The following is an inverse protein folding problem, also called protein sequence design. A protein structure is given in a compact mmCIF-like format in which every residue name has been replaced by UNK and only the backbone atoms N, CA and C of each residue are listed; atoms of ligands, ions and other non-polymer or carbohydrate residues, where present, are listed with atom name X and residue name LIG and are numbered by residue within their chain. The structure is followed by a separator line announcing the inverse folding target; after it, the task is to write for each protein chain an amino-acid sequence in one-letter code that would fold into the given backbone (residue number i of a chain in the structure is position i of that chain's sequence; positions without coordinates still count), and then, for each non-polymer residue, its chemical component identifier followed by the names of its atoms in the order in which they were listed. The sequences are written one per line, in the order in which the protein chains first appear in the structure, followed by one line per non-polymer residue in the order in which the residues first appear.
data_IF_030907979772
#
_entry.id   IF_030907979772
#
_cell.length_a   1.000
_cell.length_b   1.000
_cell.length_c   1.000
_cell.angle_alpha   90.00
_cell.angle_beta   90.00
_cell.angle_gamma   90.00
#
_symmetry.space_group_name_H-M   'P 1'
#
loop_
_entity.id
_entity.type
_entity.pdbx_description
1 polymer ?
#
# COMPACT_ATOMS: atom_id res chain seq x y z
N UNK A 1 9.32 69.44 56.48
CA UNK A 1 9.14 67.94 56.01
C UNK A 1 8.53 67.95 55.05
N UNK A 2 8.88 67.69 54.05
CA UNK A 2 8.39 67.33 52.39
C UNK A 2 8.14 66.11 52.37
N UNK A 3 6.96 65.26 51.82
CA UNK A 3 7.38 63.83 51.58
C UNK A 3 7.71 63.51 50.41
N UNK A 4 8.62 62.44 49.95
CA UNK A 4 9.61 61.56 49.30
C UNK A 4 8.10 60.65 48.23
N UNK A 5 7.77 60.86 47.30
CA UNK A 5 7.34 59.78 46.45
C UNK A 5 8.40 59.18 45.97
N UNK A 6 7.92 57.65 45.56
CA UNK A 6 8.72 56.46 44.81
C UNK A 6 8.30 56.77 43.60
N UNK A 7 9.43 56.79 42.90
CA UNK A 7 9.42 56.56 41.12
C UNK A 7 9.26 55.06 40.96
N UNK A 8 8.27 54.50 40.23
CA UNK A 8 7.95 53.10 39.78
C UNK A 8 9.08 53.24 38.13
N UNK A 9 9.54 52.48 38.30
CA UNK A 9 10.76 52.37 37.08
C UNK A 9 9.49 50.92 36.12
N UNK A 10 8.95 51.17 35.28
CA UNK A 10 8.89 49.93 34.64
C UNK A 10 9.37 49.72 33.44
N UNK A 11 9.59 48.43 33.03
CA UNK A 11 11.00 47.99 31.92
C UNK A 11 9.67 47.04 31.84
N UNK A 12 9.75 47.78 30.13
CA UNK A 12 9.04 47.26 28.98
C UNK A 12 9.95 46.54 28.30
N UNK A 13 10.02 45.34 27.96
CA UNK A 13 10.28 44.03 27.33
C UNK A 13 9.59 43.74 25.79
N UNK A 14 10.81 44.36 24.75
CA UNK A 14 10.07 44.15 24.15
C UNK A 14 9.96 42.69 23.03
N UNK A 15 8.93 42.03 23.13
CA UNK A 15 8.16 40.61 22.29
C UNK A 15 8.97 40.69 20.89
N UNK A 16 9.55 40.04 20.44
CA UNK A 16 9.84 39.31 18.74
C UNK A 16 8.57 38.88 18.14
N UNK A 17 7.78 39.06 17.84
CA UNK A 17 6.79 37.84 16.92
C UNK A 17 7.66 38.02 15.97
N UNK A 18 8.57 37.16 15.45
CA UNK A 18 8.82 36.41 14.64
C UNK A 18 7.45 36.07 13.36
N UNK A 19 7.46 37.26 12.32
CA UNK A 19 6.57 36.98 11.19
C UNK A 19 7.40 35.13 10.38
N UNK A 20 6.88 34.38 10.37
CA UNK A 20 6.87 32.95 10.00
C UNK A 20 6.39 32.89 8.52
N UNK A 21 7.12 33.61 7.81
CA UNK A 21 6.00 33.29 6.32
C UNK A 21 6.55 32.22 5.74
N UNK A 22 5.45 30.85 5.96
CA UNK A 22 6.08 29.66 5.34
C UNK A 22 4.76 29.57 4.41
N UNK A 23 4.78 30.01 2.83
CA UNK A 23 4.17 29.92 2.20
C UNK A 23 4.77 28.47 1.75
N UNK A 24 3.93 27.56 2.15
CA UNK A 24 3.84 25.88 2.00
C UNK A 24 3.08 25.24 1.93
N UNK A 25 2.61 24.74 0.55
CA UNK A 25 0.98 23.97 0.87
C UNK A 25 1.33 22.41 1.18
N UNK A 26 1.01 22.70 2.70
CA UNK A 26 0.96 21.52 3.85
C UNK A 26 0.17 20.57 2.69
N UNK A 27 0.40 19.70 2.11
CA UNK A 27 0.09 18.48 1.22
C UNK A 27 -0.46 17.16 2.32
N UNK A 28 -2.18 18.15 2.76
CA UNK A 28 -2.53 17.49 3.89
C UNK A 28 -2.61 15.99 3.97
N UNK A 29 -2.29 15.33 2.70
CA UNK A 29 -2.66 14.10 2.68
C UNK A 29 -1.63 13.41 2.27
N UNK A 30 -0.62 13.68 1.94
CA UNK A 30 0.88 13.40 1.48
C UNK A 30 1.23 12.57 3.30
N UNK A 31 1.36 11.14 3.82
CA UNK A 31 1.89 10.60 4.20
C UNK A 31 3.02 9.66 4.16
N UNK A 32 4.22 9.61 5.14
CA UNK A 32 5.17 9.04 5.59
C UNK A 32 4.85 7.92 6.64
N UNK A 33 5.44 7.18 6.74
CA UNK A 33 5.31 5.82 7.73
C UNK A 33 6.66 5.11 8.18
N UNK A 34 7.32 5.32 9.10
CA UNK A 34 8.66 4.92 9.04
C UNK A 34 9.90 5.87 7.62
N UNK A 35 10.41 4.83 6.96
CA UNK A 35 10.74 5.16 5.43
C UNK A 35 9.98 5.06 4.52
N UNK A 36 8.91 4.94 4.24
CA UNK A 36 7.88 4.31 3.32
C UNK A 36 7.18 5.77 2.97
N UNK A 37 7.66 6.25 2.11
CA UNK A 37 6.30 7.07 1.38
C UNK A 37 4.94 6.57 1.57
N UNK A 38 4.06 7.31 1.52
CA UNK A 38 2.59 6.87 1.36
C UNK A 38 2.25 8.02 0.26
N UNK A 39 2.18 7.75 -0.95
CA UNK A 39 1.78 8.49 -2.14
C UNK A 39 -0.01 7.74 -3.17
N UNK A 40 -0.21 8.86 -3.62
CA UNK A 40 -1.77 8.07 -4.56
C UNK A 40 -1.45 6.58 -5.15
N UNK A 41 -1.91 6.21 -5.24
CA UNK A 41 -3.44 5.89 -5.03
C UNK A 41 -3.93 5.29 -3.60
N UNK A 42 -2.69 5.27 -2.77
CA UNK A 42 -2.96 5.01 -0.85
C UNK A 42 -3.09 5.98 -0.21
N UNK A 43 -3.54 5.78 0.86
CA UNK A 43 -3.60 6.75 2.10
C UNK A 43 -3.54 5.97 3.36
N UNK A 44 -3.00 6.51 4.58
CA UNK A 44 -3.18 6.10 5.74
C UNK A 44 -3.99 6.88 6.30
N UNK A 45 -4.50 8.58 5.91
CA UNK A 45 -5.29 8.83 6.48
C UNK A 45 -7.24 8.71 5.85
N UNK A 46 -8.13 8.82 6.21
CA UNK A 46 -9.71 9.01 5.51
C UNK A 46 -9.66 9.93 5.22
N UNK A 47 -10.41 9.68 3.78
CA UNK A 47 -10.34 11.16 2.79
C UNK A 47 -9.30 11.10 2.29
N UNK A 48 -8.46 10.54 1.86
CA UNK A 48 -7.18 11.15 0.83
C UNK A 48 -7.13 9.54 0.07
N UNK A 49 -6.21 10.03 -1.17
CA UNK A 49 -5.96 8.90 -1.79
C UNK A 49 -7.48 8.36 -2.65
N UNK A 50 -7.25 7.27 -3.49
CA UNK A 50 -8.38 6.87 -4.39
C UNK A 50 -9.31 5.95 -2.92
N UNK A 51 -10.97 6.10 -3.32
CA UNK A 51 -11.79 5.04 -2.60
C UNK A 51 -11.67 4.01 -2.82
N UNK A 52 -11.06 3.29 -3.99
CA UNK A 52 -11.11 1.62 -4.34
C UNK A 52 -9.38 1.24 -3.27
N UNK A 53 -8.85 2.10 -2.64
CA UNK A 53 -7.48 1.67 -2.35
C UNK A 53 -8.07 2.74 -0.20
N UNK A 54 -9.25 2.73 0.00
CA UNK A 54 -9.51 2.57 1.43
C UNK A 54 -9.62 1.81 2.41
N UNK A 55 -8.88 2.21 3.31
CA UNK A 55 -8.61 1.11 4.84
C UNK A 55 -7.96 0.30 4.64
N UNK A 56 -6.92 0.02 3.78
CA UNK A 56 -5.89 -0.60 3.12
C UNK A 56 -4.44 -0.98 3.87
N UNK A 57 -4.48 0.59 4.54
CA UNK A 57 -3.10 0.82 5.12
C UNK A 57 -3.10 1.78 6.33
N UNK A 58 -2.30 1.15 7.14
CA UNK A 58 -2.29 1.88 8.48
C UNK A 58 -1.19 1.79 9.38
N UNK A 59 -0.71 2.94 9.39
CA UNK A 59 1.04 2.69 10.05
C UNK A 59 0.91 3.00 11.89
N UNK A 60 1.64 1.65 12.25
CA UNK A 60 1.44 1.81 13.89
C UNK A 60 2.85 1.63 13.86
N UNK A 61 3.45 2.83 15.14
CA UNK A 61 4.55 2.76 15.35
C UNK A 61 5.73 2.37 14.45
N UNK A 62 5.53 3.46 13.74
CA UNK A 62 6.67 3.25 12.10
C UNK A 62 6.49 2.17 11.37
N UNK A 63 5.72 1.27 11.63
CA UNK A 63 5.71 -0.16 10.93
C UNK A 63 4.23 0.43 9.42
N UNK A 64 4.48 0.17 8.90
CA UNK A 64 3.46 -0.22 7.43
C UNK A 64 2.81 -1.01 6.99
N UNK A 65 1.99 -1.59 7.56
CA UNK A 65 0.75 -2.03 7.53
C UNK A 65 -0.63 -2.29 6.94
N UNK A 66 -0.87 -3.29 5.94
CA UNK A 66 -1.39 -3.76 5.02
C UNK A 66 -2.27 -4.70 5.60
N UNK A 67 -3.97 -4.29 5.69
CA UNK A 67 -4.51 -4.97 5.77
C UNK A 67 -6.18 -5.01 4.98
N UNK A 68 -7.04 -7.03 5.16
CA UNK A 68 -7.20 -7.50 4.25
C UNK A 68 -7.61 -8.61 4.88
N UNK A 69 -9.22 -9.14 4.16
CA UNK A 69 -10.01 -10.52 4.97
C UNK A 69 -8.97 -11.73 5.79
N UNK A 70 -7.94 -11.31 4.75
CA UNK A 70 -7.39 -12.95 4.98
C UNK A 70 -5.72 -12.47 6.06
N UNK A 71 -5.99 -11.24 6.56
CA UNK A 71 -5.07 -11.04 7.69
C UNK A 71 -4.77 -9.82 7.26
N UNK A 72 -3.44 -9.21 8.27
CA UNK A 72 -2.89 -8.18 8.43
C UNK A 72 -1.24 -8.45 8.08
N UNK A 73 -0.72 -7.47 6.87
CA UNK A 73 1.00 -8.04 6.30
C UNK A 73 1.82 -6.56 6.59
N UNK A 74 2.70 -7.20 7.03
CA UNK A 74 3.47 -6.02 7.03
C UNK A 74 4.06 -5.29 5.61
N UNK A 75 3.93 -3.93 5.55
CA UNK A 75 4.23 -3.33 3.62
C UNK A 75 6.43 -3.35 4.13
N UNK A 76 6.83 -4.27 2.79
CA UNK A 76 8.42 -4.16 2.93
C UNK A 76 8.30 -2.73 1.86
N UNK A 77 8.17 -2.86 0.58
CA UNK A 77 8.22 -1.18 -0.04
C UNK A 77 6.51 -1.08 -1.17
N UNK A 78 6.44 -0.25 -1.32
CA UNK A 78 5.30 0.24 -2.62
C UNK A 78 6.49 0.70 -3.79
N UNK A 79 6.30 0.01 -4.83
CA UNK A 79 6.87 0.73 -5.96
C UNK A 79 5.79 1.62 -7.19
N UNK A 80 5.57 2.66 -7.23
CA UNK A 80 5.13 3.73 -7.69
C UNK A 80 5.23 3.65 -8.93
N UNK A 81 6.29 2.68 -9.52
CA UNK A 81 6.80 2.82 -10.94
C UNK A 81 5.90 1.53 -11.68
N UNK A 82 6.49 0.67 -10.72
CA UNK A 82 5.82 -0.82 -11.73
C UNK A 82 4.34 -1.27 -10.58
N UNK A 83 3.58 -0.34 -10.15
CA UNK A 83 2.73 -0.11 -9.46
C UNK A 83 2.14 -1.66 -8.64
N UNK A 84 3.76 -2.01 -7.94
CA UNK A 84 2.99 -3.14 -7.26
C UNK A 84 3.84 -2.92 -5.63
N UNK A 85 3.05 -3.66 -4.27
CA UNK A 85 3.30 -3.33 -3.01
C UNK A 85 3.44 -4.79 -2.58
N UNK A 86 5.18 -4.65 -1.77
CA UNK A 86 5.34 -5.75 -1.70
C UNK A 86 5.19 -6.61 -0.08
N UNK A 87 4.38 -7.28 0.33
CA UNK A 87 4.00 -7.70 1.76
C UNK A 87 4.93 -8.73 2.23
N UNK A 88 5.23 -9.03 3.40
CA UNK A 88 5.60 -9.79 4.13
C UNK A 88 4.82 -10.44 5.21
N UNK A 89 4.23 -11.93 4.99
CA UNK A 89 3.59 -12.56 6.27
C UNK A 89 4.63 -13.21 7.01
N UNK A 90 3.94 -12.54 8.58
CA UNK A 90 5.62 -13.19 9.40
C UNK A 90 5.29 -14.77 9.71
N UNK A 91 3.98 -15.45 9.43
CA UNK A 91 3.67 -17.18 9.43
C UNK A 91 4.21 -17.56 8.23
N UNK A 92 4.50 -17.29 7.34
CA UNK A 92 5.02 -17.77 5.79
C UNK A 92 6.43 -18.15 5.74
N UNK A 93 6.54 -19.40 5.35
CA UNK A 93 7.40 -20.39 5.22
C UNK A 93 8.90 -19.57 4.39
N UNK A 94 9.81 -19.44 4.78
CA UNK A 94 11.11 -19.44 4.01
C UNK A 94 11.86 -20.20 3.26
N UNK A 95 13.43 -20.23 3.02
CA UNK A 95 15.03 -20.84 3.23
C UNK A 95 15.19 -21.75 4.12
N UNK A 96 14.88 -20.28 5.23
CA UNK A 96 15.45 -21.04 6.53
C UNK A 96 14.10 -21.55 7.64
N UNK A 97 13.24 -21.39 7.16
CA UNK A 97 12.29 -21.76 8.23
C UNK A 97 10.67 -22.46 7.71
N UNK A 98 10.60 -23.63 7.94
CA UNK A 98 9.13 -24.02 7.64
C UNK A 98 8.75 -23.98 8.67
N UNK A 99 7.35 -23.52 8.44
CA UNK A 99 6.08 -22.93 9.29
C UNK A 99 5.04 -23.72 8.83
N UNK A 100 4.40 -24.74 10.06
CA UNK A 100 3.22 -25.48 9.65
C UNK A 100 2.35 -25.03 10.58
N UNK A 101 1.23 -26.13 10.48
CA UNK A 101 -0.36 -26.34 11.47
C UNK A 101 -0.96 -25.09 10.84
N UNK A 102 -1.08 -24.27 9.80
CA UNK A 102 -2.24 -23.67 9.64
C UNK A 102 -2.28 -22.26 10.15
N UNK A 103 -1.08 -21.77 10.29
CA UNK A 103 -0.39 -20.44 11.11
C UNK A 103 -0.32 -19.04 9.83
N UNK A 104 0.12 -19.26 8.73
CA UNK A 104 -0.15 -18.43 7.68
C UNK A 104 -1.35 -17.93 7.09
N UNK A 105 -1.45 -16.39 7.03
CA UNK A 105 -2.49 -16.11 7.08
C UNK A 105 -3.17 -16.40 5.61
N UNK A 106 -1.89 -17.09 4.35
CA UNK A 106 -2.29 -16.69 3.23
C UNK A 106 -2.53 -15.27 2.39
N UNK A 107 -3.55 -15.34 1.30
CA UNK A 107 -3.85 -14.56 0.53
C UNK A 107 -4.96 -14.50 -0.15
N UNK A 108 -6.18 -13.47 0.74
CA UNK A 108 -7.27 -13.90 -0.02
C UNK A 108 -7.60 -11.69 0.22
N UNK A 109 -8.50 -12.01 -0.99
CA UNK A 109 -9.37 -10.01 -0.92
C UNK A 109 -10.48 -10.60 -1.00
N UNK A 110 -11.03 -8.68 -0.45
CA UNK A 110 -12.34 -8.85 -0.71
C UNK A 110 -12.66 -8.86 -1.99
N UNK A 111 -13.75 -9.59 -2.87
CA UNK A 111 -14.16 -9.85 -4.48
C UNK A 111 -14.15 -8.24 -5.28
N UNK A 112 -15.10 -7.26 -4.36
CA UNK A 112 -15.27 -5.94 -4.47
C UNK A 112 -13.42 -4.96 -5.11
N UNK A 113 -12.97 -5.41 -4.28
CA UNK A 113 -11.23 -4.70 -4.75
C UNK A 113 -10.42 -5.57 -5.62
N UNK A 114 -10.37 -6.85 -6.13
CA UNK A 114 -10.17 -7.77 -7.32
C UNK A 114 -9.87 -7.10 -8.48
N UNK A 115 -10.39 -5.52 -8.77
CA UNK A 115 -10.59 -5.20 -9.90
C UNK A 115 -9.52 -4.18 -9.72
N UNK A 116 -8.62 -4.04 -8.75
CA UNK A 116 -7.87 -3.15 -8.16
C UNK A 116 -6.60 -3.45 -7.82
N UNK A 117 -6.07 -4.78 -6.87
CA UNK A 117 -5.15 -5.30 -6.57
C UNK A 117 -5.48 -6.49 -6.90
N UNK A 118 -4.37 -7.05 -7.26
CA UNK A 118 -4.21 -8.54 -7.27
C UNK A 118 -2.63 -8.98 -6.97
N UNK A 119 -2.69 -9.99 -6.86
CA UNK A 119 -1.34 -10.89 -6.76
C UNK A 119 -0.30 -11.21 -8.18
N UNK A 120 0.92 -10.15 -7.96
CA UNK A 120 1.40 -10.07 -9.01
C UNK A 120 1.77 -11.51 -10.09
N UNK A 121 1.84 -11.34 -11.23
CA UNK A 121 2.30 -12.93 -11.99
C UNK A 121 2.88 -14.15 -11.49
N UNK A 122 4.50 -12.97 -11.31
CA UNK A 122 5.83 -13.28 -10.81
C UNK A 122 5.53 -14.05 -9.30
N UNK A 123 4.56 -13.89 -8.78
CA UNK A 123 4.99 -14.76 -7.37
C UNK A 123 4.86 -16.16 -7.91
N UNK A 124 5.76 -17.33 -7.03
CA UNK A 124 5.39 -18.10 -7.07
C UNK A 124 5.02 -18.66 -5.48
N UNK A 125 3.97 -19.19 -5.49
CA UNK A 125 3.15 -19.79 -4.21
C UNK A 125 3.82 -21.03 -4.10
N UNK A 126 4.13 -22.09 -2.89
CA UNK A 126 4.49 -23.09 -2.55
C UNK A 126 3.80 -23.29 -1.63
N UNK A 127 2.57 -24.55 -1.72
CA UNK A 127 1.67 -24.93 -0.46
C UNK A 127 2.37 -26.15 0.25
N UNK A 128 3.14 -25.84 1.16
CA UNK A 128 2.90 -27.16 2.53
C UNK A 128 2.09 -28.24 2.74
N UNK A 129 2.46 -29.33 2.98
CA UNK A 129 1.76 -30.66 3.45
C UNK A 129 0.28 -30.56 3.43
N UNK A 130 -0.31 -30.40 1.94
CA UNK A 130 -1.55 -30.59 1.74
C UNK A 130 -2.28 -31.79 1.95
N UNK A 131 -3.43 -32.16 2.18
CA UNK A 131 -3.61 -33.43 2.40
C UNK A 131 -4.37 -34.25 0.76
N UNK A 132 -4.43 -35.33 0.56
CA UNK A 132 -4.96 -35.94 -0.28
C UNK A 132 -6.86 -35.39 -0.51
N UNK A 133 -6.98 -34.82 -0.22
CA UNK A 133 -8.64 -34.32 -0.51
C UNK A 133 -8.43 -33.20 -0.34
N UNK A 134 -7.31 -32.69 -0.60
CA UNK A 134 -7.20 -30.56 -1.31
C UNK A 134 -7.86 -30.93 -2.47
N UNK A 135 -8.92 -29.96 -2.39
CA UNK A 135 -9.00 -29.13 -4.33
C UNK A 135 -8.08 -29.32 -5.19
N UNK A 136 -6.68 -29.34 -4.85
CA UNK A 136 -5.59 -29.15 -5.80
C UNK A 136 -5.37 -30.65 -6.73
N UNK A 137 -5.69 -31.32 -5.70
CA UNK A 137 -5.79 -32.87 -6.02
C UNK A 137 -7.11 -33.71 -5.78
N UNK A 138 -7.66 -33.25 -6.53
CA UNK A 138 -8.86 -33.61 -6.47
C UNK A 138 -9.75 -33.29 -8.05
N UNK A 139 -9.56 -33.56 -8.93
CA UNK A 139 -10.18 -33.25 -10.08
C UNK A 139 -9.76 -34.91 -11.29
N UNK A 140 -10.08 -34.16 -12.76
CA UNK A 140 -10.33 -35.69 -13.48
C UNK A 140 -8.85 -36.15 -13.65
N UNK A 141 -8.68 -37.11 -13.87
CA UNK A 141 -6.97 -37.72 -14.56
C UNK A 141 -6.39 -37.18 -15.07
N UNK A 142 -7.00 -36.03 -16.36
CA UNK A 142 -6.85 -35.44 -17.60
C UNK A 142 -6.34 -33.84 -17.24
N UNK A 143 -6.76 -33.68 -16.06
CA UNK A 143 -6.05 -32.35 -15.36
C UNK A 143 -4.85 -32.65 -14.65
N UNK A 144 -4.03 -32.66 -15.13
CA UNK A 144 -2.32 -32.74 -14.70
C UNK A 144 -2.64 -32.10 -13.28
N UNK A 145 -1.79 -32.76 -12.42
CA UNK A 145 -1.65 -31.45 -10.80
C UNK A 145 -1.08 -30.02 -10.74
N UNK A 146 -1.56 -29.39 -10.54
CA UNK A 146 -1.62 -27.78 -10.54
C UNK A 146 0.23 -27.49 -10.30
N UNK A 147 0.50 -28.31 -9.33
CA UNK A 147 1.85 -28.41 -8.91
C UNK A 147 2.86 -28.48 -10.13
N UNK A 148 3.54 -27.09 -10.21
CA UNK A 148 4.60 -27.30 -11.50
C UNK A 148 5.67 -25.59 -11.06
N UNK A 149 7.00 -26.03 -11.54
CA UNK A 149 7.86 -24.94 -11.54
C UNK A 149 7.10 -23.69 -12.66
N UNK A 150 7.24 -22.31 -11.70
CA UNK A 150 7.01 -20.88 -12.32
C UNK A 150 7.75 -20.36 -12.28
N UNK A 151 8.75 -20.18 -13.42
CA UNK A 151 9.74 -19.02 -13.74
C UNK A 151 11.01 -19.72 -13.33
N UNK A 152 11.02 -21.10 -13.35
CA UNK A 152 11.95 -21.69 -12.66
C UNK A 152 12.21 -21.67 -11.32
N UNK A 153 11.40 -21.16 -10.29
CA UNK A 153 11.37 -21.52 -9.09
C UNK A 153 10.01 -22.57 -8.81
N UNK A 154 10.54 -23.33 -7.95
CA UNK A 154 9.48 -24.86 -7.79
C UNK A 154 9.76 -25.50 -6.31
N UNK A 155 9.25 -26.42 -6.15
CA UNK A 155 9.31 -27.60 -5.40
C UNK A 155 10.66 -28.18 -5.01
N UNK A 156 11.40 -28.66 -6.01
CA UNK A 156 12.43 -29.32 -6.46
C UNK A 156 13.36 -28.46 -5.80
N UNK A 157 13.58 -27.08 -6.24
CA UNK A 157 14.45 -26.35 -5.66
C UNK A 157 14.20 -25.68 -4.51
N UNK A 158 13.35 -25.68 -4.05
CA UNK A 158 13.00 -25.40 -2.51
C UNK A 158 13.33 -26.19 -1.56
N UNK A 159 13.23 -27.44 -1.76
CA UNK A 159 13.64 -28.59 -1.16
C UNK A 159 15.35 -28.60 -1.08
N UNK A 160 16.39 -27.88 -1.59
CA UNK A 160 17.85 -27.47 -1.35
C UNK A 160 17.67 -26.50 -0.03
N UNK A 161 16.70 -25.86 0.22
CA UNK A 161 16.66 -25.19 1.40
C UNK A 161 16.74 -25.75 2.43
N UNK A 162 17.92 -24.75 3.63
CA UNK A 162 18.01 -25.44 5.19
C UNK A 162 16.91 -25.79 6.08
N UNK A 163 15.86 -25.17 5.42
CA UNK A 163 14.69 -25.64 6.53
C UNK A 163 14.70 -26.87 6.07
N UNK A 164 14.44 -27.74 5.27
CA UNK A 164 14.06 -28.66 4.72
C UNK A 164 14.92 -30.27 5.06
N UNK A 165 16.45 -29.63 5.59
CA UNK A 165 17.07 -30.80 5.99
C UNK A 165 16.52 -31.51 6.97
N UNK A 166 16.05 -32.99 7.36
CA UNK A 166 17.44 -34.06 6.30
C UNK A 166 16.84 -34.40 4.81
N UNK A 167 15.85 -33.54 4.55
CA UNK A 167 14.65 -33.63 3.38
C UNK A 167 13.46 -33.59 3.54
N UNK A 168 13.04 -33.67 2.48
CA UNK A 168 11.18 -33.96 2.31
C UNK A 168 10.81 -35.32 3.14
N UNK A 169 10.05 -35.24 3.83
CA UNK A 169 9.18 -36.35 3.88
C UNK A 169 8.58 -37.64 3.03
N UNK A 170 8.13 -36.41 1.75
CA UNK A 170 7.34 -37.16 0.86
C UNK A 170 7.63 -36.20 -0.09
N UNK A 171 7.90 -36.89 -1.29
CA UNK A 171 8.73 -36.40 -2.51
C UNK A 171 7.85 -37.39 -3.52
N UNK A 172 7.08 -36.76 -4.13
CA UNK A 172 5.42 -37.24 -4.49
C UNK A 172 6.11 -37.98 -5.83
N UNK A 173 5.17 -39.27 -6.14
CA UNK A 173 5.14 -40.36 -7.33
C UNK A 173 4.68 -39.50 -8.03
N UNK A 174 4.89 -40.17 -9.40
CA UNK A 174 4.10 -39.55 -10.38
C UNK A 174 3.07 -40.66 -10.68
N UNK A 175 3.28 -42.07 -9.94
CA UNK A 175 1.79 -42.75 -10.20
C UNK A 175 1.24 -42.75 -9.12
N UNK A 176 0.63 -42.01 -8.16
CA UNK A 176 -0.55 -42.17 -7.20
C UNK A 176 -0.85 -42.88 -6.26
N UNK A 177 -0.32 -42.14 -4.83
CA UNK A 177 -0.60 -42.56 -3.62
C UNK A 177 -0.91 -41.49 -2.59
N UNK A 178 0.06 -40.40 -2.33
CA UNK A 178 -0.35 -39.50 -2.01
C UNK A 178 0.87 -38.23 -2.73
N UNK A 179 -0.21 -37.24 -1.86
CA UNK A 179 0.66 -35.42 -2.75
C UNK A 179 1.82 -35.32 -2.06
N UNK A 180 2.48 -34.94 -2.54
CA UNK A 180 3.90 -34.31 -2.57
C UNK A 180 4.06 -33.39 -1.19
N UNK A 181 5.21 -33.40 -0.26
CA UNK A 181 5.22 -32.43 0.59
C UNK A 181 5.11 -30.84 0.22
N UNK A 182 5.32 -30.93 -0.90
CA UNK A 182 5.21 -29.11 -1.52
C UNK A 182 4.63 -29.33 -3.22
N UNK A 183 3.78 -28.56 -3.43
CA UNK A 183 3.08 -27.94 -4.36
C UNK A 183 3.67 -26.62 -4.71
N UNK A 184 3.78 -26.60 -5.39
CA UNK A 184 3.97 -25.08 -6.36
C UNK A 184 3.22 -24.32 -7.25
N UNK A 185 2.60 -24.00 -7.34
CA UNK A 185 1.88 -23.01 -8.39
C UNK A 185 1.81 -21.50 -8.36
N UNK A 186 1.36 -20.90 -9.62
CA UNK A 186 1.01 -20.04 -9.68
C UNK A 186 -0.36 -19.38 -9.23
N UNK A 187 -0.47 -17.81 -8.77
CA UNK A 187 -1.94 -17.49 -8.58
C UNK A 187 -2.86 -17.73 -9.29
N UNK A 188 -3.02 -17.78 -10.39
CA UNK A 188 -3.75 -18.03 -11.51
C UNK A 188 -4.62 -19.16 -11.55
N UNK A 189 -4.05 -20.30 -10.99
CA UNK A 189 -4.34 -22.02 -10.68
C UNK A 189 -5.72 -21.82 -9.77
N UNK A 190 -4.79 -21.41 -8.08
CA UNK A 190 -5.40 -21.31 -7.18
C UNK A 190 -6.79 -20.01 -6.93
N UNK A 191 -6.46 -18.58 -7.59
CA UNK A 191 -7.02 -17.89 -7.22
C UNK A 191 -6.88 -16.85 -6.05
N UNK A 192 -6.79 -17.76 -5.06
CA UNK A 192 -6.40 -17.36 -3.57
C UNK A 192 -5.81 -18.32 -2.81
N UNK A 193 -5.17 -17.98 -1.79
CA UNK A 193 -4.28 -18.77 -1.00
C UNK A 193 -5.21 -19.06 0.50
N UNK A 194 -5.92 -19.80 0.19
CA UNK A 194 -7.06 -19.79 1.72
C UNK A 194 -6.09 -21.50 2.35
N UNK A 195 -5.45 -21.35 3.03
CA UNK A 195 -4.41 -22.47 3.64
C UNK A 195 -5.85 -24.05 3.98
N UNK A 196 -7.08 -23.46 4.46
CA UNK A 196 -8.23 -23.98 5.60
C UNK A 196 -9.09 -24.43 4.13
N UNK A 197 -9.13 -23.96 3.17
CA UNK A 197 -9.90 -24.63 1.94
C UNK A 197 -8.99 -25.39 1.11
N UNK A 198 -7.74 -25.47 1.15
CA UNK A 198 -6.86 -25.79 0.22
C UNK A 198 -6.52 -27.38 1.22
N UNK A 199 -6.65 -26.89 2.47
CA UNK A 199 -6.66 -28.50 3.31
C UNK A 199 -4.58 -28.51 3.38
N UNK A 200 -4.12 -27.39 3.57
CA UNK A 200 -2.51 -27.16 3.83
C UNK A 200 -2.31 -26.92 5.13
N UNK A 201 -1.06 -27.69 5.98
CA UNK A 201 -0.31 -27.31 6.48
C UNK A 201 0.71 -25.51 6.95
N UNK A 202 0.81 -25.11 5.70
CA UNK A 202 1.81 -24.07 5.62
C UNK A 202 2.05 -23.60 3.84
N UNK A 203 2.33 -22.33 3.74
CA UNK A 203 2.81 -21.91 2.29
C UNK A 203 4.10 -20.62 2.26
N UNK A 204 4.50 -20.54 1.45
CA UNK A 204 5.61 -20.06 1.27
C UNK A 204 5.26 -19.03 0.00
N UNK A 205 5.71 -17.88 -0.37
CA UNK A 205 6.03 -17.07 -1.15
C UNK A 205 6.87 -16.35 -1.90
N UNK A 206 7.45 -16.61 -3.04
CA UNK A 206 8.90 -16.66 -3.66
C UNK A 206 8.67 -15.54 -5.35
N UNK A 207 9.25 -14.54 -4.90
CA UNK A 207 9.38 -13.83 -6.25
C UNK A 207 11.19 -13.68 -6.96
N UNK A 208 10.94 -13.21 -7.98
CA UNK A 208 12.70 -12.20 -8.57
C UNK A 208 12.50 -11.25 -9.55
N UNK A 209 13.33 -10.07 -8.66
CA UNK A 209 13.17 -8.88 -9.80
C UNK A 209 13.74 -8.74 -10.64
N UNK A 210 14.73 -10.20 -10.97
CA UNK A 210 15.91 -10.07 -12.56
C UNK A 210 16.29 -11.23 -12.43
N UNK A 211 16.06 -11.77 -14.18
CA UNK A 211 16.15 -13.18 -14.45
C UNK A 211 17.71 -13.06 -14.66
N UNK A 212 18.36 -12.53 -14.07
CA UNK A 212 19.77 -13.37 -13.60
C UNK A 212 20.05 -14.45 -13.08
N UNK A 213 20.04 -15.71 -13.57
CA UNK A 213 20.00 -17.11 -13.10
C UNK A 213 20.47 -16.96 -11.17
N UNK A 214 19.08 -16.85 -10.70
CA UNK A 214 18.98 -16.61 -9.68
C UNK A 214 19.82 -18.50 -8.60
N UNK A 215 20.08 -18.14 -7.68
CA UNK A 215 21.41 -18.80 -7.03
C UNK A 215 20.68 -19.85 -6.19
N UNK A 216 19.50 -20.10 -6.61
CA UNK A 216 18.58 -21.10 -5.83
C UNK A 216 17.87 -20.55 -5.11
N UNK A 217 17.29 -21.72 -4.22
CA UNK A 217 16.03 -20.65 -3.07
C UNK A 217 16.56 -19.99 -1.89
N UNK A 218 17.72 -19.72 -1.47
CA UNK A 218 18.66 -18.86 -1.08
C UNK A 218 18.54 -17.44 -1.26
N UNK A 219 18.85 -17.48 -3.19
CA UNK A 219 18.73 -16.19 -3.70
C UNK A 219 17.64 -15.67 -3.89
N UNK A 220 16.48 -16.37 -3.37
CA UNK A 220 14.97 -16.30 -3.69
C UNK A 220 14.23 -14.52 -2.70
N UNK A 221 13.61 -13.95 -3.24
CA UNK A 221 12.94 -12.85 -2.77
C UNK A 221 11.81 -13.73 -1.80
N UNK A 222 11.35 -13.68 -0.72
CA UNK A 222 10.11 -14.06 0.13
C UNK A 222 9.55 -12.94 0.21
N UNK A 223 8.30 -12.98 -0.46
CA UNK A 223 6.88 -11.95 0.54
C UNK A 223 6.06 -11.99 -0.57
N UNK A 224 4.93 -11.63 -0.55
CA UNK A 224 4.03 -11.76 -1.83
C UNK A 224 3.98 -9.99 -2.85
N UNK A 225 4.33 -9.98 -3.72
CA UNK A 225 3.80 -9.05 -4.31
C UNK A 225 2.78 -8.69 -4.73
N UNK A 226 1.92 -7.75 -4.92
CA UNK A 226 0.58 -6.90 -5.07
C UNK A 226 0.53 -6.47 -5.84
N UNK A 227 -0.13 -6.80 -7.21
CA UNK A 227 -0.11 -5.91 -8.16
C UNK A 227 -1.13 -4.70 -7.53
N UNK A 228 -0.81 -3.26 -7.96
CA UNK A 228 -2.21 -2.64 -8.06
C UNK A 228 -2.37 -1.65 -9.62
N UNK A 229 -3.84 -2.15 -9.69
CA UNK A 229 -4.26 -0.76 -10.98
C UNK A 229 -4.98 0.52 -10.43
N UNK A 230 -4.41 1.62 -10.77
CA UNK A 230 -5.38 2.53 -10.65
C UNK A 230 -6.35 3.13 -11.80
N UNK A 231 -8.02 3.29 -11.55
CA UNK A 231 -8.53 3.51 -12.02
C UNK A 231 -8.07 4.52 -13.36
N UNK A 232 -8.08 4.64 -14.86
CA UNK A 232 -7.73 5.50 -15.84
C UNK A 232 -7.84 6.64 -16.04
N UNK A 233 -9.31 6.75 -15.26
CA UNK A 233 -10.68 7.76 -14.91
C UNK A 233 -9.62 8.90 -13.76
N UNK A 234 -8.51 8.63 -14.00
CA UNK A 234 -8.07 9.97 -12.82
C UNK A 234 -7.51 11.21 -13.07
N UNK A 235 -8.79 12.12 -13.79
CA UNK A 235 -8.33 13.26 -14.71
C UNK A 235 -8.73 14.38 -13.71
N UNK A 236 -10.13 13.93 -12.84
CA UNK A 236 -9.60 14.58 -11.40
C UNK A 236 -8.80 14.91 -10.92
N UNK A 237 -7.99 13.91 -10.32
CA UNK A 237 -7.18 13.57 -9.54
C UNK A 237 -5.71 14.40 -10.03
N UNK A 238 -5.48 14.40 -10.96
CA UNK A 238 -4.22 14.97 -11.86
C UNK A 238 -4.73 16.38 -12.01
N UNK A 239 -6.17 16.63 -12.37
CA UNK A 239 -6.59 18.19 -12.44
C UNK A 239 -6.18 18.89 -10.89
N UNK A 240 -6.66 18.30 -9.74
CA UNK A 240 -6.91 18.75 -8.60
C UNK A 240 -4.77 18.53 -8.33
N UNK A 241 -4.12 17.49 -8.64
CA UNK A 241 -2.26 18.10 -8.20
C UNK A 241 -1.74 19.03 -9.12
N UNK A 242 -1.89 19.07 -10.39
CA UNK A 242 -2.17 20.15 -11.31
C UNK A 242 -1.70 21.49 -10.62
N UNK A 243 -2.80 21.51 -9.69
CA UNK A 243 -3.15 22.95 -9.23
C UNK A 243 -2.75 23.02 -7.70
N UNK A 244 -2.00 22.11 -7.25
CA UNK A 244 -1.19 22.49 -6.09
C UNK A 244 -1.79 21.72 -5.06
N UNK A 245 -3.10 21.04 -5.77
CA UNK A 245 -4.34 20.17 -4.52
C UNK A 245 -4.03 18.96 -4.19
N UNK A 246 -4.17 18.37 -3.40
CA UNK A 246 -4.44 16.83 -2.89
C UNK A 246 -5.45 16.38 -2.98
N UNK A 247 -4.98 14.79 -3.91
CA UNK A 247 -6.34 14.07 -4.46
C UNK A 247 -6.83 13.75 -3.01
N UNK A 248 -8.45 13.12 -3.11
CA UNK A 248 -8.91 12.28 -1.80
C UNK A 248 -10.41 11.91 -2.36
N UNK A 249 -11.19 12.13 -1.71
CA UNK A 249 -12.69 11.48 -1.53
C UNK A 249 -13.37 12.20 -0.14
N UNK A 250 -14.38 12.05 -0.64
CA UNK A 250 -15.87 12.05 0.69
C UNK A 250 -16.07 10.80 1.14
N UNK A 251 -15.70 10.83 2.45
CA UNK A 251 -15.62 9.68 2.84
C UNK A 251 -17.69 9.20 3.11
N UNK A 252 -18.06 10.71 3.81
CA UNK A 252 -19.75 10.14 3.71
C UNK A 252 -20.62 10.40 2.30
N UNK A 253 -20.07 11.23 1.18
CA UNK A 253 -20.83 11.59 -0.13
C UNK A 253 -20.46 10.34 -1.37
N UNK A 254 -19.18 9.61 -0.81
CA UNK A 254 -18.79 8.69 -1.52
C UNK A 254 -18.21 9.29 -3.28
N UNK A 255 -17.92 10.64 -3.16
CA UNK A 255 -17.22 11.59 -4.29
C UNK A 255 -15.76 11.40 -4.47
N UNK A 256 -15.45 11.56 -5.48
CA UNK A 256 -13.75 12.47 -5.79
C UNK A 256 -13.88 13.78 -4.59
N UNK A 257 -13.00 14.19 -4.56
CA UNK A 257 -12.48 15.77 -3.74
C UNK A 257 -10.92 16.06 -3.76
N UNK A 258 -11.02 16.85 -4.20
CA UNK A 258 -9.98 17.68 -3.77
C UNK A 258 -9.79 18.64 -2.67
N UNK A 259 -8.78 18.70 -2.21
CA UNK A 259 -7.98 19.33 -0.92
C UNK A 259 -7.26 20.05 -1.08
N UNK A 260 -7.44 21.29 -1.47
CA UNK A 260 -6.90 22.44 -1.28
C UNK A 260 -6.14 23.54 -0.09
N UNK A 261 -5.91 22.35 0.76
CA UNK A 261 -5.64 23.13 1.89
C UNK A 261 -6.46 23.52 2.76
N UNK A 262 -7.17 24.81 2.21
CA UNK A 262 -8.14 25.92 3.06
C UNK A 262 -9.31 25.69 2.56
N UNK A 263 -9.75 24.80 1.67
CA UNK A 263 -11.16 24.70 0.90
C UNK A 263 -11.13 23.17 0.28
N UNK A 264 -12.21 22.78 0.44
CA UNK A 264 -12.81 21.52 -0.49
C UNK A 264 -13.11 22.23 -2.12
N UNK A 265 -12.75 21.05 -3.07
CA UNK A 265 -13.27 21.36 -4.33
C UNK A 265 -13.37 20.37 -4.70
N UNK A 266 -14.37 20.02 -6.05
CA UNK A 266 -15.13 19.25 -6.83
C UNK A 266 -14.61 18.99 -8.13
N UNK A 267 -13.60 19.95 -8.36
CA UNK A 267 -12.82 19.89 -9.68
C UNK A 267 -11.33 20.09 -9.30
N UNK A 268 -10.79 21.34 -8.99
CA UNK A 268 -9.34 21.60 -8.93
C UNK A 268 -9.13 22.88 -7.66
N UNK A 269 -7.53 23.38 -7.60
CA UNK A 269 -8.00 24.51 -6.55
C UNK A 269 -7.84 25.97 -7.36
N UNK A 270 -7.70 25.84 -8.71
CA UNK A 270 -7.58 27.33 -9.11
C UNK A 270 -8.51 28.42 -8.83
N UNK A 271 -9.51 27.88 -8.25
CA UNK A 271 -10.72 28.87 -8.12
C UNK A 271 -10.36 29.62 -6.43
N UNK A 272 -9.64 29.28 -5.69
CA UNK A 272 -8.53 29.78 -4.34
C UNK A 272 -8.33 30.96 -4.37
N UNK A 273 -7.27 31.57 -4.92
CA UNK A 273 -6.85 32.66 -4.91
C UNK A 273 -7.43 34.04 -5.26
N UNK A 274 -8.84 33.67 -5.70
CA UNK A 274 -9.27 34.81 -5.62
C UNK A 274 -10.16 34.57 -4.04
N UNK A 275 -10.49 34.83 -3.76
CA UNK A 275 -11.02 34.19 -2.09
C UNK A 275 -10.35 35.11 -1.30
N UNK A 276 -9.15 34.68 -0.83
CA UNK A 276 -8.34 35.61 0.48
C UNK A 276 -7.91 37.20 0.03
N UNK A 277 -8.07 37.54 -1.21
CA UNK A 277 -7.69 39.04 -1.40
C UNK A 277 -8.85 40.60 -1.44
N UNK A 278 -10.25 39.93 -1.08
CA UNK A 278 -10.74 41.17 -1.12
C UNK A 278 -11.06 40.94 0.29
N UNK A 279 -10.26 41.43 1.14
CA UNK A 279 -10.87 42.52 2.62
C UNK A 279 -9.86 43.55 2.41
N UNK A 280 -10.16 44.18 1.75
CA UNK A 280 -9.28 45.72 2.06
C UNK A 280 -10.76 47.14 1.03
N UNK A 281 -11.31 47.36 1.71
CA UNK A 281 -12.32 48.43 1.67
C UNK A 281 -11.72 49.61 2.41
N UNK A 282 -10.77 49.86 2.41
CA UNK A 282 -10.18 51.42 2.13
C UNK A 282 -11.31 52.52 1.48
N UNK A 283 -11.44 53.57 2.46
CA UNK A 283 -12.61 54.23 1.43
C UNK A 283 -12.30 54.61 0.71
N UNK A 284 -13.29 55.71 0.22
CA UNK A 284 -13.87 56.46 -1.04
C UNK A 284 -12.59 57.74 -1.08
N UNK A 285 -11.45 57.72 -1.68
CA UNK A 285 -11.07 58.94 -2.11
C UNK A 285 -11.80 59.72 -3.43
N UNK A 286 -12.15 60.68 -3.19
CA UNK A 286 -12.73 61.54 -4.41
C UNK A 286 -10.91 61.91 -4.84
N UNK A 287 -11.58 62.58 -5.85
CA UNK A 287 -10.36 63.41 -6.94
C UNK A 287 -9.33 62.19 -7.53
N UNK A 288 -9.73 62.12 -8.78
CA UNK A 288 -9.43 63.19 -9.85
C UNK A 288 -10.35 63.21 -11.40
N UNK A 289 -10.85 64.50 -11.55
CA UNK A 289 -11.38 64.61 -12.94
C UNK A 289 -10.34 64.83 -13.98
N UNK A 290 -11.01 64.39 -15.62
CA UNK A 290 -10.19 64.93 -16.12
C UNK A 290 -9.27 63.81 -17.49
N UNK A 291 -10.10 63.84 -18.90
CA UNK A 291 -9.35 63.23 -20.17
C UNK A 291 -9.76 61.86 -20.36
N UNK A 292 -9.80 61.50 -20.91
CA UNK A 292 -11.06 62.26 -22.74
C UNK A 292 -11.33 61.07 -23.24
N UNK A 293 -12.46 61.76 -23.92
CA UNK A 293 -12.40 61.62 -25.55
C UNK A 293 -11.99 60.43 -26.48
N UNK A 294 -12.68 59.32 -26.83
CA UNK A 294 -13.11 59.09 -28.23
C UNK A 294 -14.48 57.68 -28.25
#
# INVERSE_FOLDING_TARGET
MFPFLPITVAVIFPTLMALVSGDGHVNTCRSYCGNLTVDYPFSVRLGCGNPGFRDLLFCVNDVLMFHVISGSYRVIEIDYAYQALTLHDPHMSTCDSIVSGGKGNGFVLEPWRAPYLNPAPDNVFMLIGCTAQSPLFQGFPAKHLPCRNVSGMGCEEYYGCPAWDPGPKRVGSAHGASPPECCSVSFEAIRAINLTRLECEGYSSAYSLAPLKVAGPSGWSYGIRVAYTVPQNNAFCRSCEATGGTCGYDSVAAGDLCLCGGWNSTSNCDSGDKIVSSSNRGPLSLVDRVAGIW
#
